data_IF_207973792852
#
_entry.id   IF_207973792852
#
_cell.length_a   1.000
_cell.length_b   1.000
_cell.length_c   1.000
_cell.angle_alpha   90.00
_cell.angle_beta   90.00
_cell.angle_gamma   90.00
#
_symmetry.space_group_name_H-M   'P 1'
#
loop_
_entity.id
_entity.type
_entity.pdbx_description
1 polymer ?
#
# COMPACT_ATOMS: atom_id res chain seq x y z
N UNK A 1 13.20 31.93 13.00
CA UNK A 1 12.39 32.97 13.23
C UNK A 1 12.87 32.89 14.88
N UNK A 2 13.18 34.09 15.20
CA UNK A 2 12.95 34.51 16.74
C UNK A 2 11.55 34.36 17.54
N UNK A 3 10.77 33.20 18.18
CA UNK A 3 9.65 33.29 18.63
C UNK A 3 9.55 34.39 19.57
N UNK A 4 8.46 34.92 19.96
CA UNK A 4 8.31 36.16 21.18
C UNK A 4 7.26 35.18 22.13
N UNK A 5 8.33 34.82 22.85
CA UNK A 5 7.35 34.03 24.36
C UNK A 5 6.45 35.15 25.01
N UNK A 6 4.81 35.21 24.95
CA UNK A 6 4.14 36.37 25.46
C UNK A 6 4.49 35.93 26.67
N UNK A 7 4.95 36.84 27.50
CA UNK A 7 5.12 37.15 28.73
C UNK A 7 3.84 37.28 29.36
N UNK A 8 2.62 36.62 30.18
CA UNK A 8 1.85 36.17 30.79
C UNK A 8 2.22 36.14 31.74
N UNK A 9 1.67 36.78 32.69
CA UNK A 9 1.73 36.56 34.65
C UNK A 9 0.44 35.76 34.82
N UNK A 10 0.40 34.81 35.20
CA UNK A 10 -0.50 34.25 36.19
C UNK A 10 -0.98 34.77 37.46
N UNK A 11 -0.01 35.56 37.94
CA UNK A 11 -0.15 35.63 39.41
C UNK A 11 -1.74 36.18 40.04
N UNK A 12 -1.98 36.54 39.20
CA UNK A 12 -3.81 36.90 39.64
C UNK A 12 -4.30 35.57 39.13
N UNK A 13 -4.46 34.95 38.56
CA UNK A 13 -5.03 33.71 38.36
C UNK A 13 -4.72 32.81 39.81
N UNK A 14 -4.21 32.83 40.41
CA UNK A 14 -3.53 32.05 41.78
C UNK A 14 -4.35 32.68 43.07
N UNK A 15 -5.88 32.34 42.34
CA UNK A 15 -6.88 32.47 43.78
C UNK A 15 -6.26 31.35 44.88
N UNK A 16 -5.31 32.27 46.10
CA UNK A 16 -4.97 31.81 47.18
C UNK A 16 -6.59 31.57 48.06
N UNK A 17 -7.01 30.66 47.57
CA UNK A 17 -7.68 30.03 48.59
C UNK A 17 -7.35 29.41 50.19
N UNK A 18 -7.37 30.51 50.70
CA UNK A 18 -7.24 30.58 52.67
C UNK A 18 -8.44 30.04 53.06
N UNK A 19 -8.67 28.55 52.38
CA UNK A 19 -9.65 27.77 53.37
C UNK A 19 -9.05 27.71 54.79
N UNK A 20 -9.48 28.38 55.70
CA UNK A 20 -9.34 28.13 57.11
C UNK A 20 -10.06 27.20 57.58
N UNK A 21 -10.83 26.20 57.27
CA UNK A 21 -11.00 24.83 57.55
C UNK A 21 -10.54 23.86 57.64
N UNK A 22 -10.58 23.41 59.00
CA UNK A 22 -9.74 21.94 59.61
C UNK A 22 -10.12 20.81 58.69
N UNK A 23 -10.00 20.67 57.52
CA UNK A 23 -10.08 19.49 56.45
C UNK A 23 -8.45 19.18 56.67
N UNK A 24 -7.71 19.69 57.01
CA UNK A 24 -6.29 19.16 57.14
C UNK A 24 -6.18 17.60 57.59
N UNK A 25 -7.47 16.92 57.38
CA UNK A 25 -7.65 15.46 58.31
C UNK A 25 -7.41 14.20 56.99
N UNK A 26 -7.54 15.28 55.57
CA UNK A 26 -7.19 14.13 54.34
C UNK A 26 -6.27 14.81 53.83
N UNK A 27 -5.01 14.96 54.34
CA UNK A 27 -3.46 15.36 54.02
C UNK A 27 -2.76 13.96 54.28
N UNK A 28 -3.41 13.25 55.16
CA UNK A 28 -2.74 11.85 55.55
C UNK A 28 -2.56 10.85 54.24
N UNK A 29 -3.41 11.48 52.75
CA UNK A 29 -3.30 10.21 51.91
C UNK A 29 -2.06 10.62 51.31
N UNK A 30 -1.22 10.47 51.27
CA UNK A 30 0.29 10.85 50.40
C UNK A 30 -0.50 11.21 48.58
N UNK A 31 -0.36 12.74 48.42
CA UNK A 31 -0.65 13.35 47.25
C UNK A 31 -0.01 12.26 45.87
N UNK A 32 -1.38 11.88 45.53
CA UNK A 32 -1.15 11.38 43.97
C UNK A 32 -0.86 12.14 43.14
N UNK A 33 0.94 11.99 42.30
CA UNK A 33 1.15 12.90 41.26
C UNK A 33 1.35 12.09 39.96
N UNK A 34 0.55 10.71 40.32
CA UNK A 34 1.09 9.58 38.70
C UNK A 34 0.53 10.29 37.61
N UNK A 35 -0.79 11.12 37.41
CA UNK A 35 -1.14 12.33 36.52
C UNK A 35 0.13 12.72 35.68
N UNK A 36 0.45 13.40 36.84
CA UNK A 36 1.93 14.18 36.35
C UNK A 36 3.06 13.66 35.70
N UNK A 37 3.42 12.64 36.04
CA UNK A 37 4.43 11.32 35.64
C UNK A 37 4.36 10.87 34.23
N UNK A 38 3.43 11.14 32.99
CA UNK A 38 3.60 11.10 31.79
C UNK A 38 4.68 10.67 31.23
N UNK A 39 5.69 11.45 31.81
CA UNK A 39 6.89 11.12 30.73
C UNK A 39 7.76 10.37 31.07
N UNK A 40 7.71 9.54 32.09
CA UNK A 40 8.77 8.58 32.87
C UNK A 40 8.48 7.29 32.19
N UNK A 41 7.32 6.54 31.21
CA UNK A 41 7.50 5.84 30.10
C UNK A 41 8.16 6.86 29.01
N UNK A 42 8.38 8.03 28.38
CA UNK A 42 8.22 8.36 27.28
C UNK A 42 9.62 7.20 26.01
N UNK A 43 10.47 7.02 26.62
CA UNK A 43 11.52 6.38 25.81
C UNK A 43 10.91 5.08 25.36
N UNK A 44 10.10 4.35 26.62
CA UNK A 44 9.79 3.25 26.21
C UNK A 44 8.30 3.55 25.10
N UNK A 45 7.74 3.93 25.12
CA UNK A 45 6.61 4.74 24.61
C UNK A 45 6.70 4.40 23.00
N UNK A 46 7.64 5.54 22.75
CA UNK A 46 8.44 6.09 21.25
C UNK A 46 8.89 4.84 20.64
N UNK A 47 9.80 3.68 21.51
CA UNK A 47 10.04 3.00 21.17
C UNK A 47 9.04 1.86 20.94
N UNK A 48 7.80 1.49 21.59
CA UNK A 48 6.64 0.95 21.16
C UNK A 48 5.85 1.31 19.91
N UNK A 49 5.75 2.40 19.46
CA UNK A 49 4.97 3.00 18.95
C UNK A 49 5.79 2.88 17.27
N UNK A 50 7.10 2.95 17.69
CA UNK A 50 8.29 2.97 16.15
C UNK A 50 8.30 1.64 15.90
N UNK A 51 7.85 0.56 17.04
CA UNK A 51 7.94 -1.15 16.69
C UNK A 51 6.84 -1.46 15.57
N UNK A 52 5.67 -0.38 16.75
CA UNK A 52 4.20 -0.59 15.91
C UNK A 52 3.99 -0.55 14.36
N UNK A 53 4.41 0.61 14.17
CA UNK A 53 4.66 1.49 12.93
C UNK A 53 5.35 0.58 11.76
N UNK A 54 6.55 -0.45 11.96
CA UNK A 54 7.42 -1.25 11.77
C UNK A 54 6.82 -2.38 11.24
N UNK A 55 6.09 -2.82 12.43
CA UNK A 55 5.10 -4.16 11.78
C UNK A 55 3.89 -3.80 11.30
N UNK A 56 3.61 -2.78 10.86
CA UNK A 56 2.13 -2.39 10.07
C UNK A 56 3.10 -2.15 9.13
N UNK A 57 3.97 -1.72 8.75
CA UNK A 57 4.59 -1.56 7.29
C UNK A 57 5.23 -3.12 6.73
N UNK A 58 5.52 -4.06 7.40
CA UNK A 58 5.84 -5.40 7.19
C UNK A 58 5.02 -6.13 6.58
N UNK A 59 3.70 -5.87 7.57
CA UNK A 59 2.39 -6.10 7.55
C UNK A 59 1.81 -5.92 5.97
N UNK A 60 1.61 -4.42 5.63
CA UNK A 60 1.24 -4.12 4.61
C UNK A 60 1.80 -4.86 3.39
N UNK A 61 3.31 -4.77 3.40
CA UNK A 61 4.20 -5.66 2.46
C UNK A 61 3.71 -6.66 2.17
N UNK A 62 3.82 -7.98 2.96
CA UNK A 62 3.19 -8.88 2.80
C UNK A 62 1.88 -9.10 2.48
N UNK A 63 1.04 -8.46 2.44
CA UNK A 63 -0.80 -8.03 1.68
C UNK A 63 -0.54 -7.77 0.35
N UNK A 64 0.57 -6.65 0.16
CA UNK A 64 0.33 -6.34 -1.35
C UNK A 64 0.78 -7.58 -2.00
N UNK A 65 2.55 -8.18 -0.75
CA UNK A 65 2.49 -9.41 -2.75
C UNK A 65 1.96 -10.41 -2.95
N UNK A 66 0.80 -10.88 -1.39
CA UNK A 66 -0.42 -12.10 -1.67
C UNK A 66 -1.04 -11.54 -2.45
N UNK A 67 -1.57 -10.47 -2.70
CA UNK A 67 -2.22 -9.48 -4.16
C UNK A 67 -2.16 -9.18 -5.21
N UNK A 68 -0.70 -9.12 -5.55
CA UNK A 68 0.15 -9.48 -6.71
C UNK A 68 0.10 -10.48 -7.34
N UNK A 69 0.27 -11.86 -6.19
CA UNK A 69 0.48 -12.87 -6.45
C UNK A 69 -0.77 -13.74 -7.17
N UNK A 70 -2.00 -13.21 -6.37
CA UNK A 70 -3.34 -13.87 -6.84
C UNK A 70 -3.65 -12.73 -8.08
N UNK A 71 -3.04 -12.22 -8.55
CA UNK A 71 -3.42 -11.30 -9.93
C UNK A 71 -2.49 -11.79 -10.49
N UNK A 72 -1.43 -12.21 -10.91
CA UNK A 72 -0.67 -12.59 -11.75
C UNK A 72 -1.18 -13.90 -12.03
N UNK A 73 -1.41 -14.77 -10.68
CA UNK A 73 -2.17 -15.99 -11.22
C UNK A 73 -3.62 -15.46 -12.00
N UNK A 74 -4.48 -14.99 -11.60
CA UNK A 74 -5.78 -14.44 -12.80
C UNK A 74 -5.17 -14.58 -13.67
N UNK A 75 -4.34 -13.40 -14.16
CA UNK A 75 -3.84 -13.21 -15.09
C UNK A 75 -3.57 -14.30 -16.49
N UNK A 76 -2.97 -14.93 -15.68
CA UNK A 76 -2.11 -16.03 -16.34
C UNK A 76 -3.23 -17.46 -16.62
N UNK A 77 -4.13 -17.48 -15.56
CA UNK A 77 -5.63 -18.37 -16.02
C UNK A 77 -6.39 -18.03 -17.30
N UNK A 78 -6.14 -16.37 -17.32
CA UNK A 78 -7.12 -15.87 -18.37
C UNK A 78 -6.34 -16.05 -19.64
N UNK A 79 -5.25 -15.54 -19.63
CA UNK A 79 -4.49 -15.35 -20.84
C UNK A 79 -4.56 -17.46 -21.49
N UNK A 80 -4.37 -18.18 -20.31
CA UNK A 80 -4.36 -19.75 -21.03
C UNK A 80 -5.47 -20.05 -21.50
N UNK A 81 -6.77 -19.74 -20.66
CA UNK A 81 -8.27 -19.87 -21.72
C UNK A 81 -8.43 -19.62 -22.65
N UNK A 82 -7.74 -17.94 -22.53
CA UNK A 82 -8.09 -17.51 -24.18
C UNK A 82 -7.15 -18.14 -25.09
N UNK A 83 -6.14 -18.69 -24.54
CA UNK A 83 -5.36 -19.47 -25.91
C UNK A 83 -5.43 -20.42 -26.23
N UNK A 84 -6.10 -20.83 -25.51
CA UNK A 84 -6.85 -22.54 -25.55
C UNK A 84 -8.46 -22.37 -25.87
N UNK A 85 -8.82 -21.42 -26.32
CA UNK A 85 -10.39 -21.18 -26.96
C UNK A 85 -9.88 -20.84 -28.44
N UNK A 86 -8.89 -19.92 -28.44
CA UNK A 86 -8.24 -19.69 -29.37
C UNK A 86 -7.63 -21.02 -30.64
N UNK A 87 -6.56 -21.83 -29.41
CA UNK A 87 -6.18 -23.31 -30.30
C UNK A 87 -7.66 -23.53 -30.79
N UNK A 88 -8.57 -23.90 -30.09
CA UNK A 88 -10.12 -24.63 -30.37
C UNK A 88 -10.44 -24.11 -31.54
N UNK A 89 -10.57 -22.79 -31.43
CA UNK A 89 -11.38 -22.09 -32.80
C UNK A 89 -10.25 -22.34 -33.86
N UNK A 90 -9.35 -22.48 -33.86
CA UNK A 90 -8.66 -22.18 -35.07
C UNK A 90 -8.27 -23.85 -35.50
N UNK A 91 -8.28 -24.73 -34.58
CA UNK A 91 -8.73 -26.55 -34.97
C UNK A 91 -9.93 -26.06 -35.40
N UNK A 92 -10.95 -25.91 -35.39
CA UNK A 92 -12.27 -26.53 -36.23
C UNK A 92 -12.46 -25.32 -37.52
N UNK A 93 -11.44 -24.60 -37.36
CA UNK A 93 -11.55 -23.80 -39.16
C UNK A 93 -11.38 -25.34 -39.77
N UNK A 94 -12.11 -25.24 -40.98
CA UNK A 94 -12.05 -26.08 -42.37
C UNK A 94 -11.22 -25.74 -43.02
N UNK A 95 -9.94 -27.22 -42.70
CA UNK A 95 -8.73 -26.88 -43.90
C UNK A 95 -9.05 -27.70 -44.65
N UNK A 96 -9.44 -26.31 -46.32
CA UNK A 96 -9.72 -26.53 -47.39
C UNK A 96 -8.35 -27.43 -48.13
N UNK A 97 -8.29 -28.42 -48.18
CA UNK A 97 -7.49 -29.45 -49.08
C UNK A 97 -7.79 -28.45 -50.42
N UNK A 98 -6.27 -27.29 -50.82
CA UNK A 98 -5.85 -26.94 -52.02
C UNK A 98 -4.96 -27.69 -52.68
N UNK A 99 -4.96 -28.19 -53.56
CA UNK A 99 -4.29 -28.63 -54.91
C UNK A 99 -3.05 -27.50 -54.84
N UNK A 100 -1.81 -27.26 -53.89
CA UNK A 100 -1.12 -26.74 -53.84
C UNK A 100 -0.12 -26.65 -55.13
N UNK A 101 0.18 -27.56 -55.59
CA UNK A 101 0.91 -28.09 -57.12
C UNK A 101 0.30 -27.87 -58.21
N UNK A 102 -1.07 -27.29 -57.95
CA UNK A 102 -1.71 -26.20 -59.45
C UNK A 102 -2.27 -24.73 -59.03
N UNK A 103 -1.71 -24.30 -57.77
CA UNK A 103 -1.62 -22.81 -57.56
C UNK A 103 -0.69 -22.34 -58.47
N UNK A 104 -1.48 -20.81 -58.93
CA UNK A 104 -0.26 -20.28 -59.75
C UNK A 104 0.47 -19.35 -58.68
N UNK A 105 -0.07 -19.45 -57.82
CA UNK A 105 0.58 -18.22 -56.59
C UNK A 105 2.13 -19.05 -56.55
N UNK A 106 2.62 -17.46 -56.28
CA UNK A 106 4.24 -17.76 -56.20
C UNK A 106 4.13 -17.62 -54.36
N UNK A 107 4.54 -18.63 -53.50
CA UNK A 107 4.59 -19.45 -52.02
C UNK A 107 6.06 -18.27 -51.36
N UNK A 108 6.49 -17.79 -52.22
CA UNK A 108 8.23 -17.06 -51.61
C UNK A 108 7.51 -15.24 -52.34
N UNK A 109 6.56 -14.84 -52.49
CA UNK A 109 6.28 -13.54 -52.42
C UNK A 109 6.58 -12.98 -51.21
N UNK A 110 6.83 -11.65 -51.23
CA UNK A 110 7.16 -10.96 -49.95
C UNK A 110 5.84 -10.74 -49.07
N UNK A 111 4.66 -10.71 -49.80
CA UNK A 111 3.90 -10.67 -48.75
C UNK A 111 3.05 -11.93 -48.07
N UNK A 112 3.86 -13.29 -48.43
CA UNK A 112 3.62 -14.44 -47.57
C UNK A 112 4.65 -14.10 -46.57
N UNK A 113 5.31 -13.51 -46.55
CA UNK A 113 6.70 -13.61 -45.19
C UNK A 113 6.23 -13.09 -44.43
N UNK A 114 6.01 -13.58 -42.89
CA UNK A 114 5.54 -13.05 -41.71
C UNK A 114 6.64 -12.28 -41.51
N UNK A 115 6.09 -10.44 -41.56
CA UNK A 115 6.34 -9.52 -41.13
C UNK A 115 5.68 -9.54 -39.78
N UNK A 116 6.74 -9.11 -38.84
CA UNK A 116 6.90 -8.41 -37.20
C UNK A 116 6.50 -7.34 -37.53
N UNK A 117 5.51 -6.79 -37.62
CA UNK A 117 5.24 -4.77 -37.75
C UNK A 117 5.47 -4.36 -36.67
N UNK A 118 6.89 -3.81 -36.59
CA UNK A 118 6.98 -2.95 -35.14
C UNK A 118 6.45 -1.93 -35.32
N UNK A 119 5.20 -1.65 -34.60
CA UNK A 119 4.27 -0.58 -34.37
C UNK A 119 5.68 0.27 -33.47
N UNK A 120 5.77 1.23 -34.13
CA UNK A 120 6.54 2.31 -33.91
C UNK A 120 5.64 3.38 -33.46
N UNK A 121 5.23 2.88 -31.48
CA UNK A 121 4.80 3.72 -30.51
C UNK A 121 5.17 5.55 -30.94
N UNK A 122 4.14 6.59 -30.78
CA UNK A 122 5.30 7.77 -30.99
C UNK A 122 5.38 8.18 -29.50
N UNK A 123 6.78 8.28 -28.92
CA UNK A 123 7.16 8.94 -27.70
C UNK A 123 6.25 10.11 -27.47
N UNK A 124 5.47 9.94 -26.36
CA UNK A 124 4.83 11.29 -25.94
C UNK A 124 5.62 11.62 -24.70
#
# INVERSE_FOLDING_TARGET
MLLKVPSVDWTDQIIYVVDDDESLSDIDDEPDFSEYMWMENEEEFDKNELQRLEEEEIMQECFEAMIEDELEEQINEWEKAKTDEQNTALSALPKSQCDVEKSVLNPMADEFVPRCHVIDFPAS
#
